data_IF_279844427035
#
_entry.id   IF_279844427035
#
_cell.length_a   1.000
_cell.length_b   1.000
_cell.length_c   1.000
_cell.angle_alpha   90.00
_cell.angle_beta   90.00
_cell.angle_gamma   90.00
#
_symmetry.space_group_name_H-M   'P 1'
#
loop_
_entity.id
_entity.type
_entity.pdbx_description
1 polymer ?
#
# COMPACT_ATOMS: atom_id res chain seq x y z
N UNK A 1 -23.04 2.80 -78.92
CA UNK A 1 -23.86 1.33 -78.99
C UNK A 1 -22.43 0.63 -78.31
N UNK A 2 -23.02 0.04 -77.25
CA UNK A 2 -22.63 -1.60 -77.04
C UNK A 2 -21.56 -2.33 -76.99
N UNK A 3 -20.86 -3.19 -75.33
CA UNK A 3 -20.23 -4.00 -75.19
C UNK A 3 -18.64 -3.91 -75.32
N UNK A 4 -18.00 -3.99 -73.96
CA UNK A 4 -17.74 -4.55 -72.91
C UNK A 4 -16.97 -6.01 -73.12
N UNK A 5 -16.36 -5.91 -71.94
CA UNK A 5 -15.38 -7.35 -71.34
C UNK A 5 -13.78 -6.82 -71.60
N UNK A 6 -13.03 -6.80 -70.57
CA UNK A 6 -13.05 -7.25 -69.23
C UNK A 6 -10.96 -7.48 -68.87
N UNK A 7 -11.05 -7.24 -67.37
CA UNK A 7 -10.10 -8.09 -66.52
C UNK A 7 -9.19 -6.79 -65.26
N UNK A 8 -9.61 -7.38 -64.22
CA UNK A 8 -8.56 -7.32 -63.61
C UNK A 8 -7.98 -6.14 -62.64
N UNK A 9 -7.80 -5.94 -61.31
CA UNK A 9 -7.78 -7.12 -60.19
C UNK A 9 -7.14 -5.82 -59.24
N UNK A 10 -8.27 -6.03 -57.73
CA UNK A 10 -7.69 -4.79 -56.73
C UNK A 10 -6.84 -5.20 -55.56
N UNK A 11 -6.33 -4.75 -54.92
CA UNK A 11 -5.60 -4.37 -53.73
C UNK A 11 -5.76 -3.04 -53.17
N UNK A 12 -6.19 -2.89 -51.93
CA UNK A 12 -6.07 -1.43 -51.51
C UNK A 12 -5.09 -1.24 -50.30
N UNK A 13 -4.30 -0.33 -50.76
CA UNK A 13 -3.24 0.13 -49.84
C UNK A 13 -3.36 0.90 -48.09
N UNK A 14 -3.17 0.43 -47.00
CA UNK A 14 -2.96 0.89 -45.73
C UNK A 14 -2.74 2.38 -45.97
N UNK A 15 -3.47 3.36 -45.09
CA UNK A 15 -3.04 4.94 -44.75
C UNK A 15 -2.19 4.55 -44.08
N UNK A 16 -1.92 6.13 -43.46
CA UNK A 16 -0.96 6.41 -42.88
C UNK A 16 -1.21 6.88 -41.62
N UNK A 17 -1.02 6.41 -40.32
CA UNK A 17 -0.59 7.56 -38.96
C UNK A 17 -1.30 8.87 -38.73
N UNK A 18 -2.30 8.44 -37.66
CA UNK A 18 -2.88 10.10 -37.02
C UNK A 18 -1.45 10.24 -36.03
N UNK A 19 -1.88 11.56 -36.05
CA UNK A 19 -0.73 12.74 -35.75
C UNK A 19 -1.61 12.91 -34.35
N UNK A 20 -0.38 13.19 -33.22
CA UNK A 20 -0.54 14.05 -31.57
C UNK A 20 -0.01 15.38 -32.12
N UNK A 21 -0.99 16.69 -31.33
CA UNK A 21 -0.35 17.75 -31.73
C UNK A 21 -0.15 18.52 -29.85
N UNK A 22 0.89 18.39 -29.46
CA UNK A 22 1.10 19.49 -28.40
C UNK A 22 0.82 21.07 -28.61
N UNK A 23 0.54 21.88 -27.53
CA UNK A 23 0.00 23.21 -27.28
C UNK A 23 0.40 23.58 -26.24
N UNK A 24 2.05 24.50 -26.49
CA UNK A 24 1.82 25.18 -24.94
C UNK A 24 0.93 27.09 -25.83
N UNK A 25 0.59 27.63 -24.84
CA UNK A 25 0.38 28.67 -25.04
C UNK A 25 -0.19 29.97 -24.26
N UNK A 26 0.24 31.19 -23.78
CA UNK A 26 -0.32 31.38 -22.70
C UNK A 26 -0.73 33.02 -22.66
N UNK A 27 -2.00 33.34 -22.30
CA UNK A 27 -1.88 34.70 -21.59
C UNK A 27 -3.72 35.02 -21.23
N UNK A 28 -3.46 36.17 -20.83
CA UNK A 28 -4.23 35.93 -19.00
C UNK A 28 -5.06 36.78 -18.98
N UNK A 29 -5.95 36.78 -17.71
CA UNK A 29 -6.62 38.03 -16.93
C UNK A 29 -8.24 37.80 -16.87
N UNK A 30 -8.50 37.76 -15.75
CA UNK A 30 -10.08 38.27 -14.93
C UNK A 30 -9.99 37.96 -13.56
N UNK A 31 -10.23 38.88 -13.02
CA UNK A 31 -10.05 39.82 -11.01
C UNK A 31 -11.35 38.68 -10.06
N UNK A 32 -10.51 38.41 -9.24
CA UNK A 32 -11.57 38.17 -8.08
C UNK A 32 -10.94 38.53 -7.02
N UNK A 33 -11.51 39.57 -5.98
CA UNK A 33 -10.36 39.81 -4.86
C UNK A 33 -10.77 38.91 -3.72
N UNK A 34 -10.22 39.37 -2.70
CA UNK A 34 -10.21 38.48 -1.44
C UNK A 34 -11.69 38.81 -0.42
N UNK A 35 -11.80 37.79 0.22
CA UNK A 35 -13.00 37.68 0.96
C UNK A 35 -12.24 37.68 2.49
N UNK A 36 -12.57 37.98 3.20
CA UNK A 36 -12.10 38.16 4.69
C UNK A 36 -13.27 37.07 5.38
N UNK A 37 -12.68 36.43 6.37
CA UNK A 37 -13.99 35.88 7.74
C UNK A 37 -12.69 34.98 7.99
N UNK A 38 -12.19 35.55 9.37
CA UNK A 38 -12.95 35.39 10.94
C UNK A 38 -12.35 34.04 11.24
N UNK A 39 -11.62 34.02 12.10
CA UNK A 39 -11.30 32.96 12.65
C UNK A 39 -11.91 33.27 14.05
N UNK A 40 -13.18 32.43 14.90
CA UNK A 40 -13.62 32.16 15.58
C UNK A 40 -13.12 31.10 16.59
N UNK A 41 -12.49 31.16 17.57
CA UNK A 41 -12.34 30.51 19.26
C UNK A 41 -13.46 30.47 20.11
N UNK A 42 -14.27 29.59 20.48
CA UNK A 42 -14.54 28.95 21.50
C UNK A 42 -14.22 28.19 22.70
N UNK A 43 -13.12 28.82 22.86
CA UNK A 43 -12.95 27.87 24.06
C UNK A 43 -13.34 27.97 25.28
N UNK A 44 -14.48 26.96 25.88
CA UNK A 44 -14.81 26.43 27.09
C UNK A 44 -14.30 26.02 28.42
N UNK A 45 -14.26 26.00 29.20
CA UNK A 45 -13.13 25.05 30.13
C UNK A 45 -13.99 23.84 30.30
N UNK A 46 -12.95 22.81 30.04
CA UNK A 46 -13.67 21.50 30.57
C UNK A 46 -12.43 21.10 31.41
N UNK A 47 -13.03 20.31 32.57
CA UNK A 47 -12.48 19.92 33.50
C UNK A 47 -11.50 19.25 32.92
N UNK A 48 -9.71 19.21 33.81
CA UNK A 48 -9.51 18.31 33.45
C UNK A 48 -9.34 17.07 33.91
N UNK A 49 -9.16 15.54 33.44
CA UNK A 49 -9.66 14.22 34.67
C UNK A 49 -7.85 14.25 34.85
N UNK A 50 -8.33 13.35 36.24
CA UNK A 50 -7.13 13.25 37.26
C UNK A 50 -6.43 12.09 37.29
N UNK A 51 -6.24 11.36 35.85
CA UNK A 51 -5.77 10.57 35.27
C UNK A 51 -4.35 11.17 34.32
N UNK A 52 -4.69 12.18 33.55
CA UNK A 52 -3.73 12.66 32.89
C UNK A 52 -2.10 13.48 33.73
N UNK A 53 -2.91 14.27 34.70
CA UNK A 53 -2.08 14.91 35.93
C UNK A 53 -1.03 13.92 36.28
N UNK A 54 -0.91 12.66 36.99
CA UNK A 54 -0.11 11.82 37.33
C UNK A 54 1.06 11.28 36.48
N UNK A 55 0.56 11.28 35.26
CA UNK A 55 1.62 10.86 33.85
C UNK A 55 2.48 12.06 33.98
N UNK A 56 2.02 13.69 34.07
CA UNK A 56 2.70 14.31 33.04
C UNK A 56 3.80 15.24 34.92
N UNK A 57 3.12 14.83 35.62
CA UNK A 57 3.84 14.93 37.07
C UNK A 57 5.15 13.91 37.15
N UNK A 58 5.34 13.20 36.57
CA UNK A 58 6.40 12.09 36.75
C UNK A 58 7.46 12.44 35.47
N UNK A 59 7.10 13.08 34.42
CA UNK A 59 8.16 13.59 33.35
C UNK A 59 8.84 14.63 33.65
N UNK A 60 8.02 15.80 34.69
CA UNK A 60 8.62 16.65 35.05
C UNK A 60 9.74 16.93 36.23
N UNK A 61 9.34 15.80 37.15
CA UNK A 61 10.38 15.49 37.89
C UNK A 61 11.96 14.50 37.24
N UNK A 62 12.01 14.17 36.23
CA UNK A 62 13.12 14.00 35.87
C UNK A 62 14.62 14.87 35.33
N UNK A 63 14.16 16.08 35.01
CA UNK A 63 14.99 17.21 34.98
C UNK A 63 16.03 17.06 36.85
N UNK A 64 16.74 16.04 36.18
CA UNK A 64 17.61 16.03 37.66
C UNK A 64 18.75 17.13 37.89
N UNK A 65 18.64 17.60 38.79
CA UNK A 65 19.43 18.95 38.97
C UNK A 65 21.23 18.52 38.89
N UNK A 66 21.72 19.32 37.69
CA UNK A 66 23.00 19.26 37.21
C UNK A 66 24.29 19.01 38.11
N UNK A 67 24.01 19.63 39.67
CA UNK A 67 24.73 19.87 40.74
C UNK A 67 24.88 18.49 41.63
N UNK A 68 24.09 17.06 41.04
CA UNK A 68 23.98 16.06 41.92
C UNK A 68 25.37 15.06 41.80
N UNK A 69 25.62 14.76 43.21
CA UNK A 69 27.06 13.80 43.11
C UNK A 69 26.52 12.59 42.04
N UNK A 70 28.07 12.41 41.11
CA UNK A 70 27.94 11.54 40.05
C UNK A 70 27.19 9.86 40.76
N UNK A 71 26.96 9.31 42.10
CA UNK A 71 26.62 7.76 42.36
C UNK A 71 25.03 8.28 41.98
N UNK A 72 24.50 9.21 42.38
CA UNK A 72 23.16 9.69 42.30
C UNK A 72 22.25 9.69 41.29
N UNK A 73 23.23 10.15 39.90
CA UNK A 73 22.82 10.44 38.55
C UNK A 73 22.91 8.78 37.76
N UNK A 74 24.12 8.19 38.32
CA UNK A 74 24.23 6.93 37.60
C UNK A 74 22.81 5.73 38.07
N UNK A 75 23.11 5.99 39.30
CA UNK A 75 21.22 5.20 40.18
C UNK A 75 20.11 5.78 39.18
N UNK A 76 19.88 7.00 38.88
CA UNK A 76 18.40 7.73 38.21
C UNK A 76 18.40 7.16 36.75
N UNK A 77 19.73 7.32 36.19
CA UNK A 77 19.75 6.42 35.03
C UNK A 77 19.50 4.91 34.75
N UNK A 78 19.69 4.38 35.35
CA UNK A 78 19.42 2.66 35.46
C UNK A 78 18.02 3.09 35.96
N UNK A 79 17.59 3.52 36.95
CA UNK A 79 16.25 3.36 37.04
C UNK A 79 15.38 3.65 35.82
N UNK A 80 15.41 4.49 35.28
CA UNK A 80 14.77 5.36 34.06
C UNK A 80 15.01 4.36 32.97
N UNK A 81 15.98 3.70 32.66
CA UNK A 81 16.21 2.55 31.57
C UNK A 81 15.23 1.26 32.00
N UNK A 82 15.16 0.98 33.50
CA UNK A 82 14.13 -0.23 34.03
C UNK A 82 12.95 0.03 33.82
N UNK A 83 12.40 1.21 34.11
CA UNK A 83 11.18 1.75 33.66
C UNK A 83 10.95 1.67 32.27
N UNK A 84 11.83 2.40 31.14
CA UNK A 84 11.14 1.99 29.97
C UNK A 84 11.59 0.61 29.53
N UNK A 85 12.21 -0.05 29.99
CA UNK A 85 12.40 -1.46 29.43
C UNK A 85 11.07 -2.31 30.23
N UNK A 86 10.49 -1.84 31.27
CA UNK A 86 9.25 -2.06 31.38
C UNK A 86 8.20 -1.74 30.92
N UNK A 87 8.26 -1.08 30.19
CA UNK A 87 6.92 -0.02 29.61
C UNK A 87 7.27 -0.69 28.17
N UNK A 88 8.12 -0.83 27.45
CA UNK A 88 8.60 -1.69 26.65
C UNK A 88 7.69 -3.66 26.51
N UNK A 89 8.66 -3.66 26.91
CA UNK A 89 7.71 -5.37 27.69
C UNK A 89 6.12 -5.33 27.98
N UNK A 90 5.59 -3.99 28.45
CA UNK A 90 4.43 -3.78 28.34
C UNK A 90 3.64 -3.79 26.97
N UNK A 91 3.83 -2.65 26.54
CA UNK A 91 3.30 -2.60 24.92
C UNK A 91 3.44 -3.61 23.97
N UNK A 92 4.64 -4.54 24.01
CA UNK A 92 4.24 -5.65 23.55
C UNK A 92 3.49 -6.53 23.63
N UNK A 93 2.72 -6.93 25.00
CA UNK A 93 1.42 -7.72 25.52
C UNK A 93 0.07 -7.06 24.70
N UNK A 94 0.63 -5.66 24.93
CA UNK A 94 -0.84 -5.06 24.31
C UNK A 94 -0.96 -4.90 22.94
N UNK A 95 0.39 -4.81 21.90
CA UNK A 95 0.14 -5.12 20.71
C UNK A 95 -0.46 -6.45 20.39
N UNK A 96 -0.09 -7.52 20.82
CA UNK A 96 -0.36 -8.96 20.73
C UNK A 96 -1.64 -8.97 20.89
N UNK A 97 -2.22 -8.58 22.07
CA UNK A 97 -3.63 -8.41 21.89
C UNK A 97 -4.57 -7.58 21.47
N UNK A 98 -3.94 -6.78 20.97
CA UNK A 98 -4.58 -5.94 19.87
C UNK A 98 -4.71 -6.53 18.20
N UNK A 99 -3.69 -7.36 17.99
CA UNK A 99 -3.76 -7.93 16.74
C UNK A 99 -5.21 -9.02 17.09
N UNK A 100 -5.32 -9.81 18.12
CA UNK A 100 -6.15 -10.58 18.47
C UNK A 100 -7.69 -9.65 18.25
N UNK A 101 -8.10 -9.05 18.65
CA UNK A 101 -8.78 -7.74 18.76
C UNK A 101 -9.40 -7.33 17.66
N UNK A 102 -8.59 -6.83 16.69
CA UNK A 102 -8.99 -5.70 15.52
C UNK A 102 -8.83 -7.02 14.45
N UNK A 103 -8.51 -8.52 14.19
CA UNK A 103 -8.32 -9.22 13.29
C UNK A 103 -10.49 -9.20 12.59
N UNK A 104 -10.24 -9.43 11.20
CA UNK A 104 -11.10 -9.42 10.13
C UNK A 104 -11.83 -10.87 10.62
N UNK A 105 -13.02 -11.06 10.96
CA UNK A 105 -13.60 -12.18 11.75
C UNK A 105 -14.03 -13.16 10.36
N UNK A 106 -13.47 -13.00 9.10
CA UNK A 106 -13.54 -13.64 8.38
C UNK A 106 -12.14 -14.49 8.14
N UNK A 107 -11.07 -13.81 7.55
CA UNK A 107 -9.99 -13.88 7.13
C UNK A 107 -8.86 -13.74 8.15
N UNK A 108 -9.48 -13.58 9.58
CA UNK A 108 -8.40 -13.66 10.81
C UNK A 108 -6.65 -12.59 10.66
N UNK A 109 -7.24 -11.71 9.44
CA UNK A 109 -6.06 -11.21 9.19
C UNK A 109 -6.71 -9.96 10.04
N UNK A 110 -5.54 -9.03 10.06
CA UNK A 110 -5.66 -7.07 10.18
C UNK A 110 -6.15 -6.73 9.10
N UNK A 111 -6.77 -6.05 8.55
CA UNK A 111 -7.68 -5.75 7.67
C UNK A 111 -6.37 -4.48 7.19
N UNK A 112 -5.85 -4.02 5.87
CA UNK A 112 -5.54 -2.94 4.98
C UNK A 112 -5.67 -1.95 4.82
N UNK A 113 -7.15 -2.29 4.57
CA UNK A 113 -8.23 -1.32 3.78
C UNK A 113 -9.48 -0.85 4.82
N UNK A 114 -10.44 -0.57 4.50
CA UNK A 114 -11.36 -0.45 4.77
C UNK A 114 -12.30 -1.09 6.19
N UNK A 115 -12.45 -1.07 7.13
CA UNK A 115 -12.90 -1.85 8.08
C UNK A 115 -14.51 -1.71 8.38
N UNK A 116 -15.60 -3.02 8.08
CA UNK A 116 -17.02 -3.32 8.56
C UNK A 116 -17.54 -3.02 9.51
N UNK A 117 -18.21 -2.76 10.47
CA UNK A 117 -18.51 -3.02 12.29
C UNK A 117 -19.96 -3.82 11.59
N UNK A 118 -20.48 -5.24 11.84
CA UNK A 118 -21.94 -5.10 11.82
C UNK A 118 -22.82 -4.56 13.15
N UNK A 119 -23.95 -4.58 13.11
CA UNK A 119 -24.48 -3.99 14.75
C UNK A 119 -24.24 -4.79 15.84
N UNK A 120 -23.63 -5.80 16.04
CA UNK A 120 -23.14 -6.51 17.09
C UNK A 120 -21.43 -6.25 17.22
N UNK A 121 -21.31 -5.51 16.85
CA UNK A 121 -19.51 -5.41 16.68
C UNK A 121 -18.53 -6.01 16.36
N UNK A 122 -19.16 -7.26 14.92
CA UNK A 122 -17.96 -8.06 14.56
C UNK A 122 -17.11 -7.11 12.99
N UNK A 123 -16.12 -7.37 13.84
CA UNK A 123 -15.40 -6.70 12.29
C UNK A 123 -15.25 -7.61 11.05
N UNK A 124 -15.04 -6.90 10.10
CA UNK A 124 -14.73 -7.56 8.19
C UNK A 124 -13.77 -6.27 7.79
N UNK A 125 -12.71 -6.98 6.87
CA UNK A 125 -12.32 -6.30 6.03
C UNK A 125 -13.08 -5.71 4.89
N UNK A 126 -13.02 -5.34 3.97
CA UNK A 126 -13.97 -4.69 2.97
C UNK A 126 -13.38 -5.77 1.98
N UNK A 127 -12.84 -6.45 1.53
CA UNK A 127 -12.78 -7.80 0.64
C UNK A 127 -13.70 -8.86 1.27
N UNK A 128 -13.55 -9.14 2.42
CA UNK A 128 -14.85 -10.20 3.15
C UNK A 128 -15.68 -9.89 3.06
N UNK A 129 -16.38 -8.17 3.31
CA UNK A 129 -17.24 -7.79 3.57
C UNK A 129 -18.25 -7.96 1.88
N UNK A 130 -17.38 -7.86 1.28
CA UNK A 130 -17.85 -7.31 -0.42
C UNK A 130 -18.21 -9.39 -1.09
N UNK A 131 -16.94 -10.14 -0.54
CA UNK A 131 -17.26 -11.84 -0.37
C UNK A 131 -18.77 -11.94 -0.03
N UNK A 132 -18.94 -11.75 1.35
CA UNK A 132 -20.27 -12.36 2.06
C UNK A 132 -21.67 -12.02 1.03
N UNK A 133 -21.11 -10.19 0.91
CA UNK A 133 -22.38 -9.94 0.14
C UNK A 133 -22.82 -10.70 -1.39
N UNK A 134 -21.62 -10.67 -1.61
CA UNK A 134 -21.66 -11.20 -3.46
C UNK A 134 -22.41 -13.09 -3.01
N UNK A 135 -21.72 -13.57 -2.34
CA UNK A 135 -22.03 -14.98 -1.94
C UNK A 135 -23.41 -15.09 -1.59
N UNK A 136 -24.14 -14.23 -0.65
CA UNK A 136 -25.59 -13.99 -0.65
C UNK A 136 -26.33 -13.81 -1.77
N UNK A 137 -25.85 -13.08 -2.41
CA UNK A 137 -26.61 -12.84 -3.50
C UNK A 137 -26.70 -13.79 -5.19
N UNK A 138 -25.85 -14.65 -5.04
CA UNK A 138 -25.48 -15.98 -5.57
C UNK A 138 -26.26 -17.01 -5.06
N UNK A 139 -26.41 -17.23 -3.58
CA UNK A 139 -27.35 -18.32 -3.09
C UNK A 139 -29.01 -17.79 -2.82
N UNK A 140 -29.16 -16.59 -3.33
CA UNK A 140 -30.81 -15.86 -3.21
C UNK A 140 -30.85 -15.76 -1.86
N UNK A 141 -30.15 -15.52 -1.04
CA UNK A 141 -30.22 -15.51 0.73
C UNK A 141 -29.93 -14.06 0.95
N UNK A 142 -29.98 -13.85 2.12
CA UNK A 142 -30.14 -12.48 3.14
C UNK A 142 -28.61 -12.78 3.66
N UNK A 143 -27.35 -11.58 3.25
CA UNK A 143 -26.43 -11.71 3.60
C UNK A 143 -26.31 -11.76 5.35
N UNK A 144 -24.95 -12.68 6.26
CA UNK A 144 -25.57 -12.75 7.40
C UNK A 144 -24.08 -12.52 8.21
N UNK A 145 -23.66 -11.71 8.86
CA UNK A 145 -22.65 -11.65 9.78
C UNK A 145 -22.23 -13.42 10.22
N UNK A 146 -20.96 -13.71 10.16
CA UNK A 146 -20.55 -15.09 10.31
C UNK A 146 -20.52 -15.72 11.92
N UNK A 147 -20.20 -14.43 12.16
CA UNK A 147 -20.35 -14.65 13.72
C UNK A 147 -21.32 -14.58 14.90
N UNK A 148 -22.40 -13.52 14.42
CA UNK A 148 -23.33 -13.18 15.44
C UNK A 148 -24.34 -13.82 14.53
N UNK A 149 -25.01 -14.31 13.20
CA UNK A 149 -25.66 -14.52 12.09
C UNK A 149 -27.04 -12.95 11.74
N UNK A 150 -26.58 -11.94 12.52
CA UNK A 150 -27.17 -10.76 12.78
C UNK A 150 -27.03 -10.04 10.53
N UNK A 151 -28.54 -9.64 10.49
CA UNK A 151 -28.48 -9.28 8.68
C UNK A 151 -27.05 -8.53 9.05
N UNK A 152 -26.64 -8.50 7.43
CA UNK A 152 -25.56 -7.56 7.22
C UNK A 152 -26.01 -6.61 5.67
N UNK A 153 -25.58 -5.44 5.90
CA UNK A 153 -25.91 -4.89 4.22
C UNK A 153 -24.72 -3.63 3.96
N UNK A 154 -24.70 -2.60 2.70
CA UNK A 154 -23.94 -1.60 3.01
C UNK A 154 -24.71 -0.46 3.68
N UNK A 155 -25.59 -0.73 4.13
CA UNK A 155 -26.95 0.11 4.79
C UNK A 155 -26.72 -0.11 6.28
N UNK A 156 -26.79 -1.47 6.74
CA UNK A 156 -26.79 -1.86 8.28
C UNK A 156 -25.52 -1.83 9.04
N UNK A 157 -24.24 -2.05 7.74
CA UNK A 157 -23.00 -2.55 8.46
C UNK A 157 -22.34 -0.79 8.74
N UNK A 158 -21.65 -0.16 10.01
CA UNK A 158 -21.09 1.27 9.79
C UNK A 158 -19.38 0.49 9.33
N UNK A 159 -18.93 1.83 8.78
CA UNK A 159 -17.42 1.53 8.08
C UNK A 159 -16.68 2.24 9.58
N UNK A 160 -15.79 1.41 10.47
CA UNK A 160 -15.04 1.82 11.53
C UNK A 160 -13.73 2.28 10.81
N UNK A 161 -13.50 3.90 10.95
CA UNK A 161 -12.72 4.38 10.90
C UNK A 161 -11.47 4.29 12.08
N UNK A 162 -12.02 4.13 13.40
CA UNK A 162 -11.38 4.23 14.78
C UNK A 162 -10.39 2.94 14.70
N UNK A 163 -10.96 1.43 13.94
CA UNK A 163 -10.11 0.58 13.70
C UNK A 163 -9.56 0.78 12.74
N UNK A 164 -9.51 1.48 11.57
CA UNK A 164 -8.83 1.50 10.46
C UNK A 164 -7.19 2.39 11.08
N UNK A 165 -7.67 3.54 12.04
CA UNK A 165 -6.53 4.45 12.52
C UNK A 165 -5.89 3.61 13.60
N UNK A 166 -6.43 2.51 14.11
CA UNK A 166 -5.87 2.18 15.16
C UNK A 166 -4.79 1.00 14.31
N UNK A 167 -5.26 0.29 13.77
CA UNK A 167 -4.34 -1.09 13.03
C UNK A 167 -3.40 -0.12 12.11
N UNK A 168 -3.42 1.49 11.76
CA UNK A 168 -2.57 1.70 11.06
C UNK A 168 -1.04 2.24 11.69
N UNK A 169 -1.26 1.93 13.14
CA UNK A 169 -0.22 2.63 14.12
C UNK A 169 0.07 1.26 14.60
N UNK A 170 -0.91 0.34 14.40
CA UNK A 170 0.63 -1.04 15.16
C UNK A 170 1.81 -1.63 14.58
N UNK A 171 2.71 -1.66 15.22
CA UNK A 171 4.29 -2.02 14.41
C UNK A 171 3.51 -3.24 13.56
N UNK A 172 4.70 -3.08 12.64
CA UNK A 172 4.86 -4.12 11.34
C UNK A 172 6.49 -4.14 10.86
N UNK A 173 7.15 -5.35 10.71
CA UNK A 173 7.94 -5.31 10.15
C UNK A 173 7.91 -5.02 8.82
N UNK A 174 9.39 -5.07 8.82
CA UNK A 174 9.76 -4.95 6.63
C UNK A 174 10.61 -5.79 6.21
N UNK A 175 10.07 -6.18 5.54
CA UNK A 175 10.42 -7.91 4.62
C UNK A 175 11.60 -7.82 4.29
N UNK A 176 12.64 -6.10 4.26
CA UNK A 176 13.49 -6.59 3.30
C UNK A 176 14.98 -6.51 4.48
N UNK A 177 14.74 -5.34 6.44
CA UNK A 177 15.56 -5.06 6.94
C UNK A 177 15.22 -5.41 8.32
N UNK A 178 14.42 -6.22 7.91
CA UNK A 178 13.33 -6.71 9.16
C UNK A 178 13.15 -5.32 10.55
N UNK A 179 13.64 -3.98 10.44
CA UNK A 179 12.85 -3.32 11.42
C UNK A 179 11.36 -3.14 11.29
N UNK A 180 10.78 -2.52 12.33
CA UNK A 180 9.51 -2.33 13.08
C UNK A 180 9.27 -1.26 12.74
N UNK A 181 7.93 -0.64 11.64
CA UNK A 181 7.91 0.42 11.36
C UNK A 181 6.11 0.15 11.61
N UNK A 182 5.39 1.54 11.69
CA UNK A 182 3.83 1.62 12.22
C UNK A 182 3.00 1.16 10.34
N UNK A 183 2.14 0.71 10.52
CA UNK A 183 1.69 0.04 8.96
C UNK A 183 1.36 0.97 7.70
N UNK A 184 1.19 2.27 8.62
CA UNK A 184 0.34 3.29 8.16
C UNK A 184 2.05 3.80 6.92
N UNK A 185 3.20 3.66 7.33
CA UNK A 185 4.26 3.99 6.69
C UNK A 185 5.25 3.07 6.55
N UNK A 186 4.86 1.41 6.69
CA UNK A 186 5.76 0.69 5.79
C UNK A 186 5.71 0.79 4.63
N UNK A 187 4.87 0.34 3.77
CA UNK A 187 4.95 0.63 2.21
C UNK A 187 5.74 1.65 1.87
N UNK A 188 5.72 2.53 1.90
CA UNK A 188 6.41 3.94 1.55
C UNK A 188 7.80 3.42 2.06
N UNK A 189 8.06 3.13 3.25
CA UNK A 189 9.58 2.68 3.73
C UNK A 189 10.19 1.38 2.61
N UNK A 190 9.27 0.54 2.21
CA UNK A 190 9.65 -0.21 1.26
C UNK A 190 10.04 -0.37 0.28
N UNK A 191 8.87 0.65 -0.87
CA UNK A 191 9.35 1.05 -1.77
C UNK A 191 10.33 2.27 -2.01
N UNK A 192 10.25 3.21 -1.19
CA UNK A 192 11.37 4.70 -1.28
C UNK A 192 12.29 4.91 -0.28
N UNK A 193 12.68 4.28 1.03
CA UNK A 193 13.09 4.67 1.70
C UNK A 193 14.33 3.65 2.54
N UNK A 194 13.68 2.10 2.21
CA UNK A 194 14.50 1.10 2.51
C UNK A 194 15.74 1.11 2.05
N UNK A 195 16.82 0.76 2.75
CA UNK A 195 18.24 0.68 2.36
C UNK A 195 18.60 -0.86 1.78
N UNK A 196 17.58 -2.18 2.17
CA UNK A 196 17.61 -3.18 1.61
C UNK A 196 16.59 -3.63 0.64
N UNK A 197 15.75 -2.70 0.21
CA UNK A 197 14.63 -2.73 -0.92
C UNK A 197 15.91 -3.13 -1.99
N UNK A 198 15.09 -3.96 -2.95
CA UNK A 198 15.62 -4.72 -3.95
C UNK A 198 15.18 -3.46 -5.16
N UNK A 199 16.41 -3.09 -5.55
CA UNK A 199 16.59 -2.06 -6.89
C UNK A 199 17.35 -2.48 -7.75
N UNK A 200 17.46 -2.56 -9.29
CA UNK A 200 17.47 -2.59 -10.64
C UNK A 200 18.78 -1.26 -10.82
N UNK A 201 19.52 -1.64 -11.88
CA UNK A 201 20.59 -0.86 -12.39
C UNK A 201 19.85 0.23 -13.55
N UNK A 202 20.22 1.62 -13.24
CA UNK A 202 19.77 2.20 -14.58
C UNK A 202 20.32 1.55 -15.81
N UNK A 203 21.04 1.25 -16.20
CA UNK A 203 21.39 0.36 -17.29
C UNK A 203 20.24 -1.03 -17.47
N UNK A 204 19.24 -1.24 -16.52
CA UNK A 204 18.91 -2.31 -17.08
C UNK A 204 17.65 -2.72 -18.21
N UNK A 205 17.53 -1.59 -19.13
CA UNK A 205 16.65 -1.13 -20.22
C UNK A 205 18.13 -1.53 -21.85
N UNK A 206 19.27 -1.43 -20.90
CA UNK A 206 20.01 -1.90 -21.64
C UNK A 206 20.87 -3.47 -21.29
N UNK A 207 19.93 -3.81 -21.04
CA UNK A 207 20.07 -5.47 -20.69
C UNK A 207 20.75 -5.70 -19.60
N UNK A 208 21.29 -4.53 -18.57
CA UNK A 208 22.14 -5.18 -17.17
C UNK A 208 21.10 -6.21 -16.22
N UNK A 209 21.89 -7.36 -15.75
CA UNK A 209 20.95 -8.08 -14.85
C UNK A 209 21.05 -7.76 -13.48
N UNK A 210 21.72 -7.07 -13.69
CA UNK A 210 21.76 -6.76 -11.90
C UNK A 210 20.53 -5.88 -11.11
N UNK A 211 20.41 -7.22 -10.13
CA UNK A 211 19.56 -6.78 -9.05
C UNK A 211 19.99 -6.70 -7.77
N UNK A 212 19.39 -5.86 -6.58
CA UNK A 212 20.23 -6.13 -5.31
C UNK A 212 19.96 -4.50 -4.74
N UNK A 213 20.13 -4.89 -3.50
CA UNK A 213 19.97 -4.22 -1.99
C UNK A 213 20.37 -2.53 -2.96
N UNK A 214 19.72 -1.48 -2.60
CA UNK A 214 19.58 -0.60 -2.44
C UNK A 214 20.84 0.09 -2.52
N UNK A 215 21.65 0.13 -1.59
CA UNK A 215 23.08 0.88 -0.65
C UNK A 215 24.04 0.05 -1.41
N UNK A 216 23.60 -0.88 -1.91
CA UNK A 216 24.80 -1.41 -3.54
C UNK A 216 24.74 -0.86 -4.91
N UNK A 217 23.84 -0.28 -5.31
CA UNK A 217 23.33 0.31 -6.43
C UNK A 217 24.48 0.87 -7.08
N UNK A 218 24.64 2.07 -5.29
CA UNK A 218 25.84 3.01 -6.19
C UNK A 218 27.10 2.62 -6.25
N UNK A 219 27.36 1.29 -6.36
CA UNK A 219 28.94 0.86 -6.23
C UNK A 219 28.71 0.00 -7.61
N UNK A 220 27.41 -0.71 -7.81
CA UNK A 220 26.91 -1.10 -9.05
C UNK A 220 27.20 -0.44 -10.26
N UNK A 221 26.82 0.86 -10.02
CA UNK A 221 26.33 2.02 -10.91
C UNK A 221 27.55 2.36 -11.62
N UNK A 222 29.05 2.70 -10.49
CA UNK A 222 30.18 3.17 -10.86
C UNK A 222 31.31 2.14 -11.53
N UNK A 223 30.59 0.79 -11.64
CA UNK A 223 31.29 -0.14 -11.55
C UNK A 223 30.58 -1.15 -13.19
N UNK A 224 29.91 -0.31 -13.61
CA UNK A 224 28.91 -1.27 -14.59
C UNK A 224 29.43 -1.44 -15.72
N UNK A 225 29.32 -2.54 -16.43
CA UNK A 225 30.18 -2.66 -18.07
C UNK A 225 29.11 -2.58 -19.02
N UNK A 226 27.95 -2.54 -18.58
CA UNK A 226 26.94 -2.32 -19.74
C UNK A 226 27.41 -0.69 -20.09
N UNK A 227 27.22 0.57 -19.94
CA UNK A 227 27.76 1.14 -21.37
C UNK A 227 28.79 1.39 -21.87
N UNK A 228 29.79 0.28 -21.52
CA UNK A 228 30.84 0.35 -22.20
C UNK A 228 30.79 -0.65 -23.38
N UNK A 229 29.60 -1.46 -23.06
CA UNK A 229 29.70 -2.94 -24.50
C UNK A 229 29.64 -2.21 -25.74
N UNK A 230 29.82 -3.21 -26.86
CA UNK A 230 29.36 -2.99 -27.87
C UNK A 230 28.48 -2.84 -28.74
N UNK A 231 27.38 -1.92 -29.61
CA UNK A 231 26.55 -1.91 -30.38
C UNK A 231 26.13 -3.81 -30.77
N UNK A 232 26.99 -4.40 -31.18
CA UNK A 232 26.78 -5.24 -31.72
C UNK A 232 26.55 -6.86 -30.16
N UNK A 233 27.32 -6.19 -28.83
CA UNK A 233 27.22 -7.10 -28.07
C UNK A 233 25.61 -6.68 -27.10
N UNK A 234 25.03 -5.79 -27.69
CA UNK A 234 23.91 -4.95 -26.61
C UNK A 234 22.64 -5.49 -27.95
N UNK A 235 23.08 -5.22 -28.91
CA UNK A 235 22.01 -6.34 -29.76
C UNK A 235 21.49 -7.53 -29.83
N UNK A 236 22.73 -8.28 -29.19
CA UNK A 236 22.27 -9.76 -28.96
C UNK A 236 21.43 -9.89 -27.50
N UNK A 237 21.92 -9.07 -26.28
CA UNK A 237 21.44 -9.34 -25.34
C UNK A 237 20.26 -8.39 -25.51
N UNK A 238 19.57 -7.77 -26.32
CA UNK A 238 18.34 -6.94 -26.43
C UNK A 238 17.62 -8.17 -27.70
N UNK A 239 17.89 -8.94 -28.04
CA UNK A 239 17.04 -9.67 -28.72
C UNK A 239 16.52 -11.04 -27.77
N UNK A 240 17.50 -11.51 -26.43
CA UNK A 240 17.32 -12.59 -25.90
C UNK A 240 16.08 -12.10 -24.92
N UNK A 241 16.27 -10.53 -24.55
CA UNK A 241 15.44 -9.94 -23.42
C UNK A 241 13.89 -9.89 -24.33
N UNK A 242 14.08 -9.18 -25.63
CA UNK A 242 12.62 -9.45 -26.30
C UNK A 242 12.04 -11.27 -26.55
N UNK A 243 12.74 -12.00 -26.63
CA UNK A 243 12.81 -13.36 -27.23
C UNK A 243 11.68 -13.61 -25.30
N UNK A 244 12.71 -13.30 -24.51
CA UNK A 244 12.08 -13.95 -23.31
C UNK A 244 10.89 -13.16 -22.77
N UNK A 245 10.69 -12.06 -22.90
CA UNK A 245 9.42 -11.13 -22.67
C UNK A 245 8.16 -11.84 -23.98
N UNK A 246 8.34 -12.29 -25.16
CA UNK A 246 7.63 -12.78 -25.97
C UNK A 246 7.21 -13.99 -25.23
N UNK A 247 7.97 -14.58 -24.69
CA UNK A 247 8.07 -16.41 -24.20
C UNK A 247 6.64 -15.99 -22.56
N UNK A 248 7.23 -14.75 -22.11
CA UNK A 248 6.42 -14.30 -21.10
C UNK A 248 5.03 -13.92 -21.07
N UNK A 249 4.77 -13.01 -22.40
CA UNK A 249 3.57 -12.41 -22.94
C UNK A 249 2.74 -13.92 -23.43
N UNK A 250 3.12 -14.85 -24.03
CA UNK A 250 2.68 -15.86 -24.58
C UNK A 250 1.98 -16.67 -23.27
N UNK A 251 2.64 -16.82 -22.13
CA UNK A 251 2.46 -17.83 -20.84
C UNK A 251 0.91 -17.07 -21.02
N UNK A 252 0.91 -15.55 -20.27
CA UNK A 252 -0.11 -14.81 -20.18
C UNK A 252 -1.52 -14.90 -20.53
N UNK A 253 -1.21 -14.76 -22.15
CA UNK A 253 -2.42 -14.79 -23.18
C UNK A 253 -2.78 -16.35 -22.94
N UNK A 254 -2.14 -17.28 -22.40
CA UNK A 254 -2.50 -18.72 -22.62
C UNK A 254 -3.25 -18.73 -21.08
N UNK A 255 -2.63 -18.70 -19.87
CA UNK A 255 -3.30 -18.45 -18.50
C UNK A 255 -4.89 -17.85 -18.85
N UNK A 256 -4.89 -16.12 -19.56
CA UNK A 256 -5.76 -15.53 -19.86
C UNK A 256 -7.21 -16.22 -20.39
N UNK A 257 -6.65 -17.24 -21.73
CA UNK A 257 -7.45 -17.86 -22.31
C UNK A 257 -8.19 -19.06 -21.21
N UNK A 258 -7.19 -19.38 -20.59
CA UNK A 258 -7.74 -20.44 -19.90
C UNK A 258 -8.90 -20.14 -18.75
N UNK A 259 -8.55 -18.90 -17.91
CA UNK A 259 -9.27 -18.62 -16.95
C UNK A 259 -10.73 -17.69 -18.05
N UNK A 260 -10.54 -17.38 -19.02
CA UNK A 260 -11.81 -17.11 -19.54
C UNK A 260 -12.92 -17.87 -20.36
N UNK A 261 -11.99 -19.29 -20.33
CA UNK A 261 -12.97 -20.26 -20.74
C UNK A 261 -14.20 -20.77 -18.98
N UNK A 262 -14.42 -19.69 -18.48
CA UNK A 262 -15.62 -20.27 -17.84
C UNK A 262 -17.13 -20.00 -18.72
N UNK A 263 -16.84 -20.85 -19.37
CA UNK A 263 -17.98 -21.15 -20.21
C UNK A 263 -18.81 -22.06 -18.88
N UNK A 264 -19.50 -22.30 -17.60
CA UNK A 264 -20.38 -22.59 -17.31
C UNK A 264 -21.26 -23.40 -18.11
N UNK A 265 -20.96 -24.60 -18.33
CA UNK A 265 -22.19 -25.49 -19.09
C UNK A 265 -23.01 -25.55 -17.73
N UNK A 266 -23.98 -25.28 -17.67
CA UNK A 266 -25.34 -25.84 -17.18
C UNK A 266 -25.73 -26.85 -17.47
N UNK A 267 -25.21 -28.05 -17.67
CA UNK A 267 -25.69 -29.65 -18.52
C UNK A 267 -27.45 -29.87 -17.30
N UNK A 268 -28.26 -29.26 -17.18
CA UNK A 268 -29.16 -29.52 -17.02
C UNK A 268 -29.32 -31.11 -17.28
N UNK A 269 -29.88 -31.92 -15.97
CA UNK A 269 -30.21 -32.96 -16.06
C UNK A 269 -30.39 -33.53 -14.24
#
# INVERSE_FOLDING_TARGET
MSGAEEAGGGGPAAGPAGSVPAGVGAGPGAAAGPAAAALGEAAGPGLPDEAGLAGARQLQEAAGDPDAPPKKRLRAAEAAEAAAAAAAAGSGKLEERLYSVLCCTVCLDLPKASVYQCTNGHLMCAGCFIHLLADARLKEEQATCPNCRCEISKSLCCRNLAVEKAVSELPSECGFCLRQFPRSILERHQKEECQDRVTQCKYKRIGCPWHGPFHELTVHEAACAHPTKTGNELMEILDEMDQSHRKEMQLYNSIFSLLSFEKIGYTDH
#
